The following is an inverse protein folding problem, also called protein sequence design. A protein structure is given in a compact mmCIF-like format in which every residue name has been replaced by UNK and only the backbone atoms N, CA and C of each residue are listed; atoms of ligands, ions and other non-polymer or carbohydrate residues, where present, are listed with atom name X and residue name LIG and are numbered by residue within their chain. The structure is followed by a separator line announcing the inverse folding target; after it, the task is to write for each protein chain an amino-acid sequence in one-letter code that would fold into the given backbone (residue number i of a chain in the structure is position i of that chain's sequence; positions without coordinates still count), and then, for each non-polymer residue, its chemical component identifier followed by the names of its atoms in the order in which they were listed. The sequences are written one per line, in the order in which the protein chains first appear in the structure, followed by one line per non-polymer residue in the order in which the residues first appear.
data_IF_461833238106
#
_entry.id   IF_461833238106
#
_cell.length_a   1.000
_cell.length_b   1.000
_cell.length_c   1.000
_cell.angle_alpha   90.00
_cell.angle_beta   90.00
_cell.angle_gamma   90.00
#
_symmetry.space_group_name_H-M   'P 1'
#
loop_
_entity.id
_entity.type
_entity.pdbx_description
1 polymer ?
#
# COMPACT_ATOMS: atom_id res chain seq x y z
N UNK A 1 8.55 6.95 -18.33
CA UNK A 1 8.68 7.55 -17.18
C UNK A 1 7.58 6.40 -16.96
N UNK A 2 7.94 5.15 -15.77
CA UNK A 2 7.44 4.47 -15.13
C UNK A 2 6.58 5.23 -13.41
N UNK A 3 5.36 4.88 -13.78
CA UNK A 3 4.58 5.67 -12.37
C UNK A 3 4.23 4.29 -11.58
N UNK A 4 4.54 3.69 -10.34
CA UNK A 4 3.29 3.14 -9.89
C UNK A 4 2.48 3.48 -8.89
N UNK A 5 0.69 3.12 -9.75
CA UNK A 5 -0.37 3.44 -9.33
C UNK A 5 -0.56 2.25 -8.75
N UNK A 6 -1.36 2.59 -7.54
CA UNK A 6 -1.47 2.36 -6.06
C UNK A 6 -3.04 2.65 -5.76
N UNK A 7 -4.47 2.17 -5.69
CA UNK A 7 -5.55 2.92 -4.93
C UNK A 7 -5.94 1.93 -4.16
N UNK A 8 -7.00 2.69 -3.55
CA UNK A 8 -7.74 1.70 -2.78
C UNK A 8 -7.06 1.04 -0.92
N UNK A 9 -6.32 1.81 -0.68
CA UNK A 9 -4.94 0.78 0.20
C UNK A 9 -6.03 0.98 1.40
N UNK A 10 -6.86 1.58 1.57
CA UNK A 10 -7.77 1.53 3.40
C UNK A 10 -7.26 1.26 4.51
N UNK A 11 -6.13 2.46 5.10
CA UNK A 11 -5.70 2.15 5.79
C UNK A 11 -6.63 2.45 7.11
N UNK A 12 -6.65 1.02 8.38
CA UNK A 12 -7.65 1.16 9.11
C UNK A 12 -7.22 0.80 10.64
N UNK A 13 -7.60 2.05 10.94
CA UNK A 13 -6.69 1.82 12.68
C UNK A 13 -7.56 0.62 13.46
N UNK A 14 -7.70 0.18 14.43
CA UNK A 14 -6.11 -0.45 14.81
C UNK A 14 -5.21 -1.65 14.02
N UNK A 15 -6.06 -1.91 13.04
CA UNK A 15 -5.44 -3.21 12.24
C UNK A 15 -4.22 -2.82 11.64
N UNK A 16 -4.09 -1.36 11.09
CA UNK A 16 -2.61 -1.24 10.49
C UNK A 16 -1.50 -0.79 11.54
N UNK A 17 -1.65 -0.16 12.39
CA UNK A 17 -1.20 -0.33 14.08
C UNK A 17 -0.64 -1.41 14.01
N UNK A 18 -1.20 -2.66 14.21
CA UNK A 18 -1.16 -3.36 14.71
C UNK A 18 -0.47 -5.05 13.63
N UNK A 19 0.30 -4.85 12.99
CA UNK A 19 0.44 -5.78 11.86
C UNK A 19 0.17 -7.28 12.44
N UNK A 20 0.58 -7.74 13.41
CA UNK A 20 0.06 -9.23 13.95
C UNK A 20 -1.44 -9.65 14.07
N UNK A 21 -2.37 -8.06 13.58
CA UNK A 21 -3.74 -8.53 14.18
C UNK A 21 -4.39 -8.20 12.45
N UNK A 22 -3.28 -8.05 11.41
CA UNK A 22 -3.57 -7.36 10.05
C UNK A 22 -4.16 -8.59 9.49
N UNK A 23 -5.19 -9.24 9.00
CA UNK A 23 -5.34 -10.42 7.94
C UNK A 23 -5.41 -10.15 6.68
N UNK A 24 -4.40 -8.66 6.20
CA UNK A 24 -3.86 -8.94 4.63
C UNK A 24 -2.73 -8.87 4.64
N UNK A 25 -1.85 -9.06 5.40
CA UNK A 25 -0.55 -9.19 5.52
C UNK A 25 -0.57 -10.45 4.40
N UNK A 26 -0.80 -11.40 4.19
CA UNK A 26 -0.58 -12.35 3.29
C UNK A 26 -0.70 -12.00 1.65
N UNK A 27 -1.32 -11.12 1.85
CA UNK A 27 -1.72 -10.38 0.79
C UNK A 27 -0.87 -9.55 0.03
N UNK A 28 -0.41 -7.81 1.36
CA UNK A 28 0.32 -7.15 0.77
C UNK A 28 1.86 -7.99 0.87
N UNK A 29 2.59 -8.93 1.57
CA UNK A 29 3.30 -9.67 1.06
C UNK A 29 3.61 -10.28 -0.53
N UNK A 30 2.55 -10.85 -0.89
CA UNK A 30 2.71 -11.39 -2.40
C UNK A 30 2.74 -10.04 -2.94
N UNK A 31 1.90 -9.07 -2.64
CA UNK A 31 2.23 -7.96 -3.81
C UNK A 31 3.77 -7.20 -3.73
N UNK A 32 3.86 -7.19 -2.21
CA UNK A 32 5.34 -6.58 -2.92
C UNK A 32 6.41 -7.11 -3.56
N UNK A 33 6.40 -8.41 -3.45
CA UNK A 33 6.96 -9.66 -4.07
C UNK A 33 6.75 -9.59 -5.75
N UNK A 34 5.65 -9.68 -6.05
CA UNK A 34 5.17 -8.98 -7.74
C UNK A 34 5.37 -7.78 -8.05
N UNK A 35 5.41 -6.38 -7.25
CA UNK A 35 5.91 -4.95 -7.61
C UNK A 35 7.68 -5.31 -7.63
N UNK A 36 8.26 -5.66 -6.52
CA UNK A 36 10.05 -5.84 -6.83
C UNK A 36 10.11 -7.14 -8.03
N UNK A 37 9.55 -7.67 -8.79
CA UNK A 37 9.63 -8.34 -10.17
C UNK A 37 9.43 -7.30 -11.11
N UNK A 38 8.36 -6.48 -11.16
CA UNK A 38 7.79 -5.63 -11.88
C UNK A 38 8.64 -4.39 -11.98
N UNK A 39 9.30 -4.54 -11.05
CA UNK A 39 10.66 -3.03 -11.29
C UNK A 39 11.60 -3.70 -11.89
N UNK A 40 12.54 -4.96 -11.07
CA UNK A 40 13.21 -5.35 -11.51
C UNK A 40 13.52 -5.81 -13.49
N UNK A 41 12.54 -6.02 -13.78
CA UNK A 41 11.91 -6.19 -15.37
C UNK A 41 11.96 -4.80 -15.99
N UNK A 42 11.11 -3.72 -15.37
CA UNK A 42 10.87 -2.59 -15.99
C UNK A 42 10.93 -1.15 -15.97
N UNK A 43 12.28 -1.42 -15.29
CA UNK A 43 13.18 -0.28 -14.49
C UNK A 43 12.61 0.22 -12.91
N UNK A 44 13.76 1.50 -13.06
CA UNK A 44 13.02 2.33 -11.84
C UNK A 44 11.80 3.32 -11.91
N UNK A 45 10.88 2.82 -10.71
CA UNK A 45 9.99 4.15 -10.71
C UNK A 45 9.74 5.47 -10.56
N UNK A 46 9.68 6.44 -11.60
CA UNK A 46 9.97 7.79 -11.08
C UNK A 46 8.80 8.76 -10.48
N UNK A 47 7.34 7.93 -10.06
CA UNK A 47 6.21 8.45 -9.13
C UNK A 47 5.45 7.45 -8.05
N UNK A 48 4.94 7.73 -7.31
CA UNK A 48 4.18 6.63 -6.93
C UNK A 48 2.77 7.42 -6.96
N UNK A 49 1.57 7.09 -7.38
CA UNK A 49 0.75 7.67 -7.75
C UNK A 49 -0.62 6.94 -6.61
N UNK A 50 -1.12 7.73 -5.66
CA UNK A 50 -2.33 7.33 -4.59
C UNK A 50 -3.20 7.20 -5.21
N UNK A 51 -4.59 6.65 -5.54
CA UNK A 51 -5.43 6.80 -6.80
C UNK A 51 -6.66 7.22 -5.87
N UNK A 52 -6.54 7.46 -4.32
CA UNK A 52 -8.06 7.54 -3.51
C UNK A 52 -7.63 6.63 -2.40
N UNK A 53 -8.81 6.74 -1.66
CA UNK A 53 -9.44 5.36 -0.26
C UNK A 53 -7.87 5.62 0.42
N UNK A 54 -7.24 6.59 1.21
CA UNK A 54 -6.23 6.08 1.79
C UNK A 54 -6.38 5.80 2.58
N UNK A 55 -7.72 6.59 3.45
CA UNK A 55 -7.83 5.76 5.02
C UNK A 55 -9.18 5.10 4.72
N UNK A 56 -9.08 4.22 5.85
CA UNK A 56 -11.07 3.10 5.59
C UNK A 56 -12.20 4.20 5.85
N UNK A 57 -11.98 4.92 7.04
CA UNK A 57 -13.13 6.08 7.59
C UNK A 57 -12.53 7.21 7.78
N UNK A 58 -11.33 7.62 7.16
CA UNK A 58 -10.74 9.38 7.66
C UNK A 58 -10.50 9.46 9.37
N UNK A 59 -10.44 8.81 9.87
CA UNK A 59 -10.34 8.68 11.28
C UNK A 59 -8.68 9.33 11.15
N UNK A 60 -8.31 10.73 12.63
CA UNK A 60 -6.83 10.77 12.01
C UNK A 60 -5.72 10.08 12.34
N UNK A 61 -6.21 8.97 13.29
CA UNK A 61 -4.93 7.93 13.28
C UNK A 61 -5.06 7.18 12.22
N UNK A 62 -5.74 7.36 11.32
CA UNK A 62 -5.62 6.59 10.03
C UNK A 62 -4.22 7.16 9.33
N UNK A 63 -4.40 8.76 9.47
CA UNK A 63 -3.24 9.06 8.50
C UNK A 63 -2.03 9.83 9.54
N UNK A 64 -1.65 9.14 10.98
CA UNK A 64 -0.77 9.16 11.68
C UNK A 64 0.23 8.51 11.46
N UNK A 65 1.10 8.58 10.93
CA UNK A 65 2.49 7.64 11.07
C UNK A 65 3.24 7.75 11.67
#
# INVERSE_FOLDING_TARGET
MLILHVSDIHFRAPQCLKPETDPDVPIRTRMMQDLEAQVAKLGKVGAILIGGDVAFKAAPEEYET
#
